data_IF_886019118794
#
_entry.id   IF_886019118794
#
_cell.length_a   1.000
_cell.length_b   1.000
_cell.length_c   1.000
_cell.angle_alpha   90.00
_cell.angle_beta   90.00
_cell.angle_gamma   90.00
#
_symmetry.space_group_name_H-M   'P 1'
#
loop_
_entity.id
_entity.type
_entity.pdbx_description
1 polymer ?
#
# COMPACT_ATOMS: atom_id res chain seq x y z
N UNK A 1 -1.53 1.55 -8.55
CA UNK A 1 -1.48 3.23 -8.26
C UNK A 1 -1.59 4.18 -9.14
N UNK A 2 -0.70 4.51 -10.33
CA UNK A 2 -0.46 5.55 -11.14
C UNK A 2 -1.58 5.74 -12.64
N UNK A 3 -2.74 4.46 -12.13
CA UNK A 3 -3.79 4.72 -13.22
C UNK A 3 -5.13 4.96 -12.01
N UNK A 4 -4.82 5.15 -11.02
CA UNK A 4 -5.92 5.44 -10.00
C UNK A 4 -5.90 6.34 -9.52
N UNK A 5 -4.84 6.96 -8.93
CA UNK A 5 -4.44 8.02 -7.64
C UNK A 5 -4.15 9.44 -8.82
N UNK A 6 -4.59 10.25 -8.34
CA UNK A 6 -4.84 11.83 -8.98
C UNK A 6 -2.98 12.25 -9.02
N UNK A 7 -2.31 12.62 -9.92
CA UNK A 7 -1.39 13.71 -9.93
C UNK A 7 -0.70 14.04 -8.81
N UNK A 8 -1.77 14.72 -8.00
CA UNK A 8 -1.70 15.82 -6.88
C UNK A 8 -1.60 15.04 -5.19
N UNK A 9 -1.46 13.51 -5.37
CA UNK A 9 -1.20 13.10 -4.26
C UNK A 9 0.07 12.77 -4.25
N UNK A 10 0.89 13.24 -4.75
CA UNK A 10 2.35 12.47 -4.43
C UNK A 10 2.71 11.52 -4.78
N UNK A 11 2.20 10.57 -5.08
CA UNK A 11 2.48 8.74 -5.78
C UNK A 11 3.90 9.13 -6.63
N UNK A 12 4.58 8.17 -6.67
CA UNK A 12 5.60 8.21 -7.37
C UNK A 12 5.88 6.78 -8.03
N UNK A 13 5.86 6.23 -9.51
CA UNK A 13 6.34 5.04 -10.33
C UNK A 13 6.89 4.47 -9.07
N UNK A 14 7.01 3.23 -9.09
CA UNK A 14 7.72 1.97 -8.29
C UNK A 14 7.97 1.00 -9.57
N UNK A 15 9.21 0.58 -9.44
CA UNK A 15 9.79 -0.26 -10.57
C UNK A 15 9.49 -1.99 -9.72
N UNK A 16 8.91 -2.76 -10.59
CA UNK A 16 8.87 -4.35 -9.77
C UNK A 16 10.06 -4.83 -9.15
N UNK A 17 11.23 -4.18 -9.55
CA UNK A 17 12.85 -4.68 -9.12
C UNK A 17 12.77 -4.04 -7.67
N UNK A 18 11.82 -3.34 -7.47
CA UNK A 18 11.67 -2.47 -5.97
C UNK A 18 10.78 -3.26 -5.30
N UNK A 19 10.02 -4.43 -6.04
CA UNK A 19 8.99 -5.01 -4.82
C UNK A 19 9.57 -6.79 -4.85
N UNK A 20 11.01 -6.61 -5.42
CA UNK A 20 11.23 -8.19 -4.85
C UNK A 20 11.51 -8.41 -3.62
N UNK A 21 12.21 -7.62 -2.60
CA UNK A 21 12.35 -8.05 -1.26
C UNK A 21 11.28 -7.27 -0.18
N UNK A 22 11.32 -8.75 1.06
CA UNK A 22 10.69 -7.91 1.84
C UNK A 22 10.61 -6.72 2.29
N UNK A 23 11.49 -5.91 2.57
CA UNK A 23 12.08 -5.00 3.36
C UNK A 23 11.91 -3.71 2.36
N UNK A 24 11.88 -4.08 1.08
CA UNK A 24 11.86 -2.52 -0.15
C UNK A 24 9.85 -2.62 -0.21
N UNK A 25 9.45 -3.82 -0.12
CA UNK A 25 7.60 -4.11 -0.01
C UNK A 25 7.17 -3.02 0.80
N UNK A 26 7.96 -3.73 2.36
CA UNK A 26 7.63 -2.87 3.08
C UNK A 26 7.86 -1.14 3.66
N UNK A 27 9.21 -0.88 2.64
CA UNK A 27 9.08 0.90 2.55
C UNK A 27 8.03 1.33 1.35
N UNK A 28 7.77 0.56 0.38
CA UNK A 28 6.63 0.98 -0.58
C UNK A 28 5.40 1.17 0.16
N UNK A 29 5.03 0.08 0.72
CA UNK A 29 3.84 0.18 1.36
C UNK A 29 3.83 1.34 2.16
N UNK A 30 5.25 1.64 3.45
CA UNK A 30 4.61 2.88 4.02
C UNK A 30 4.52 4.36 3.57
N UNK A 31 4.94 4.52 2.09
CA UNK A 31 4.81 5.17 1.02
C UNK A 31 3.69 5.72 0.51
N UNK A 32 3.47 4.45 0.42
CA UNK A 32 1.90 4.49 -0.13
C UNK A 32 0.88 5.03 0.86
N UNK A 33 1.12 4.30 1.68
CA UNK A 33 -0.35 4.57 3.20
C UNK A 33 0.34 5.85 3.45
N UNK A 34 1.04 6.79 3.14
CA UNK A 34 0.88 7.71 3.74
C UNK A 34 0.45 8.81 2.76
N UNK A 35 0.92 8.51 1.50
CA UNK A 35 0.34 9.13 0.07
C UNK A 35 -1.15 9.16 0.30
N UNK A 36 -2.13 8.36 0.38
CA UNK A 36 -3.20 8.23 0.35
C UNK A 36 -4.06 8.09 1.83
N UNK A 37 -3.07 8.62 3.10
CA UNK A 37 -4.01 9.04 4.25
C UNK A 37 -4.92 9.67 4.06
N UNK A 38 -6.51 9.64 4.89
CA UNK A 38 -6.97 10.27 5.28
C UNK A 38 -6.87 12.07 5.57
N UNK A 39 -6.03 11.94 6.65
CA UNK A 39 -5.70 13.06 6.64
C UNK A 39 -4.59 14.29 6.00
N UNK A 40 -3.62 13.49 4.92
CA UNK A 40 -2.85 13.93 3.99
C UNK A 40 -3.85 14.69 2.66
N UNK A 41 -4.77 13.17 2.56
CA UNK A 41 -5.65 13.80 1.20
C UNK A 41 -6.59 14.91 2.01
N UNK A 42 -6.86 14.84 3.04
CA UNK A 42 -8.16 16.05 3.52
C UNK A 42 -6.82 17.20 3.56
N UNK A 43 -5.77 17.53 3.94
CA UNK A 43 -4.70 18.76 3.66
C UNK A 43 -4.41 18.83 2.38
N UNK A 44 -4.60 17.63 1.55
CA UNK A 44 -4.67 18.71 0.23
C UNK A 44 -5.74 19.21 -0.34
N UNK A 45 -6.82 19.09 0.06
CA UNK A 45 -8.41 19.86 -0.56
C UNK A 45 -8.88 18.63 -1.68
N UNK A 46 -8.56 17.40 -1.54
CA UNK A 46 -9.20 16.38 -1.76
C UNK A 46 -10.72 16.28 -2.23
N UNK A 47 -10.97 16.07 -3.24
CA UNK A 47 -12.63 15.81 -3.43
C UNK A 47 -13.50 14.79 -3.17
N UNK A 48 -14.71 15.26 -2.95
CA UNK A 48 -15.20 13.52 -2.85
C UNK A 48 -14.74 12.14 -3.20
N UNK A 49 -15.00 12.31 -4.69
CA UNK A 49 -14.67 11.54 -5.47
C UNK A 49 -13.10 10.71 -4.46
N UNK A 50 -12.01 11.64 -5.17
CA UNK A 50 -10.96 11.47 -4.41
C UNK A 50 -10.15 10.77 -2.72
N UNK A 51 -11.52 10.97 -1.95
CA UNK A 51 -11.57 10.80 -0.64
C UNK A 51 -12.05 9.23 -0.93
N UNK A 52 -12.74 8.83 -1.48
CA UNK A 52 -13.87 7.88 -1.89
C UNK A 52 -13.10 6.62 -2.14
N UNK A 53 -11.91 7.19 -3.46
CA UNK A 53 -11.01 6.23 -3.70
C UNK A 53 -9.85 5.91 -3.23
N UNK A 54 -9.00 6.50 -2.07
CA UNK A 54 -8.37 6.85 -1.37
C UNK A 54 -8.43 5.67 -0.05
N UNK A 55 -10.03 5.78 0.43
CA UNK A 55 -10.13 4.68 1.38
C UNK A 55 -9.93 3.35 0.92
N UNK A 56 -11.11 3.33 -0.32
CA UNK A 56 -10.84 2.10 -1.00
C UNK A 56 -9.28 1.35 -1.27
N UNK A 57 -8.64 2.13 -1.72
CA UNK A 57 -7.37 1.91 -2.27
C UNK A 57 -6.36 1.88 -0.62
N UNK A 58 -6.58 2.14 0.80
CA UNK A 58 -5.85 2.37 1.91
C UNK A 58 -6.48 1.14 2.21
N UNK A 59 -7.96 0.45 2.48
CA UNK A 59 -8.34 -0.64 2.84
C UNK A 59 -7.65 -2.26 2.00
N UNK A 60 -7.85 -1.89 0.49
CA UNK A 60 -7.44 -2.93 -0.27
C UNK A 60 -5.86 -3.09 0.10
N UNK A 61 -4.92 -2.08 0.55
CA UNK A 61 -3.46 -2.22 0.83
C UNK A 61 -3.61 -2.97 1.61
N UNK A 62 -3.75 -2.72 3.21
CA UNK A 62 -4.10 -2.85 4.25
C UNK A 62 -4.19 -4.47 4.31
N UNK A 63 -5.28 -4.84 3.37
CA UNK A 63 -6.06 -6.41 3.02
C UNK A 63 -4.45 -7.09 2.71
N UNK A 64 -4.19 -6.59 1.32
CA UNK A 64 -2.83 -7.40 0.60
C UNK A 64 -1.65 -7.36 1.64
N UNK A 65 -1.05 -6.27 2.41
CA UNK A 65 0.28 -6.66 3.48
C UNK A 65 -0.19 -7.21 4.26
N UNK A 66 -1.30 -7.75 4.95
CA UNK A 66 -1.54 -8.45 6.16
C UNK A 66 -1.62 -9.88 5.43
N UNK A 67 -2.60 -9.85 4.34
CA UNK A 67 -2.06 -11.12 3.15
C UNK A 67 -0.76 -11.96 2.62
N UNK A 68 0.14 -11.06 2.93
CA UNK A 68 1.47 -11.09 2.18
C UNK A 68 1.99 -11.75 4.06
N UNK A 69 1.83 -11.30 4.87
CA UNK A 69 2.17 -11.53 6.14
C UNK A 69 2.19 -12.58 6.43
N UNK A 70 0.20 -13.13 6.23
CA UNK A 70 -0.32 -13.85 7.01
C UNK A 70 0.54 -15.41 6.28
N UNK A 71 0.75 -15.63 4.47
CA UNK A 71 1.47 -16.15 3.97
C UNK A 71 2.45 -16.81 4.25
N UNK A 72 3.24 -15.54 4.26
CA UNK A 72 4.85 -15.90 5.05
C UNK A 72 4.92 -16.51 6.11
N UNK A 73 3.83 -16.09 6.97
CA UNK A 73 3.81 -16.69 8.45
C UNK A 73 3.56 -18.07 8.45
N UNK A 74 2.16 -18.40 7.65
CA UNK A 74 1.99 -19.97 6.99
C UNK A 74 3.06 -20.76 6.50
N UNK A 75 3.51 -19.85 5.50
CA UNK A 75 5.09 -20.82 4.84
C UNK A 75 6.21 -21.15 6.13
N UNK A 76 6.43 -20.43 6.83
CA UNK A 76 7.42 -20.64 8.26
C UNK A 76 6.63 -21.81 8.83
N UNK A 77 5.20 -21.49 9.50
CA UNK A 77 4.84 -22.24 10.04
C UNK A 77 5.25 -23.95 9.44
N UNK A 78 4.11 -24.01 8.32
CA UNK A 78 4.19 -24.86 7.71
C UNK A 78 5.33 -26.31 7.22
N UNK A 79 6.36 -25.32 6.91
CA UNK A 79 7.22 -25.63 6.33
C UNK A 79 8.94 -25.60 7.05
N UNK A 80 8.65 -25.02 8.31
CA UNK A 80 9.71 -24.93 9.26
C UNK A 80 9.45 -25.60 10.42
N UNK A 81 8.72 -26.58 10.47
CA UNK A 81 8.56 -27.15 11.65
C UNK A 81 9.63 -28.07 12.26
N UNK A 82 10.59 -27.36 13.28
CA UNK A 82 11.32 -27.42 14.18
C UNK A 82 10.73 -26.72 15.48
#
# INVERSE_FOLDING_TARGET
MQYVLWPECGWQPVSLTDLITGASVKKVYRKATLCIHPDKVQQKGANLQQKYIAEKVFELLKVCFQYLHWVLFLFFVLFFPC
#
